data_IF_468893359719
#
_entry.id   IF_468893359719
#
_cell.length_a   1.000
_cell.length_b   1.000
_cell.length_c   1.000
_cell.angle_alpha   90.00
_cell.angle_beta   90.00
_cell.angle_gamma   90.00
#
_symmetry.space_group_name_H-M   'P 1'
#
loop_
_entity.id
_entity.type
_entity.pdbx_description
1 polymer ?
#
# COMPACT_ATOMS: atom_id res chain seq x y z
N UNK A 1 32.75 30.72 7.89
CA UNK A 1 33.30 29.36 6.95
C UNK A 1 34.09 28.61 8.39
N UNK A 2 35.37 29.36 8.84
CA UNK A 2 36.18 29.02 9.95
C UNK A 2 35.46 28.70 11.28
N UNK A 3 34.60 29.25 11.52
CA UNK A 3 34.09 29.28 12.78
C UNK A 3 33.28 27.92 13.29
N UNK A 4 32.23 27.44 11.93
CA UNK A 4 31.47 26.04 11.89
C UNK A 4 32.19 25.28 12.07
N UNK A 5 33.58 24.64 11.31
CA UNK A 5 34.53 23.96 11.52
C UNK A 5 34.63 23.29 12.99
N UNK A 6 34.91 24.45 13.77
CA UNK A 6 35.59 24.58 15.25
C UNK A 6 34.36 23.92 15.84
N UNK A 7 33.08 24.07 15.52
CA UNK A 7 32.04 23.50 16.77
C UNK A 7 32.11 22.13 16.61
N UNK A 8 32.06 21.41 15.24
CA UNK A 8 32.22 19.53 14.87
C UNK A 8 33.21 19.25 15.36
N UNK A 9 34.37 19.98 15.62
CA UNK A 9 35.44 19.11 16.50
C UNK A 9 35.37 18.76 17.90
N UNK A 10 34.11 19.24 18.72
CA UNK A 10 34.21 19.53 20.26
C UNK A 10 33.13 18.52 20.85
N UNK A 11 32.80 17.37 20.20
CA UNK A 11 31.90 17.05 20.51
C UNK A 11 31.50 16.06 19.20
N UNK A 12 32.16 14.95 19.10
CA UNK A 12 32.31 13.83 17.77
C UNK A 12 31.34 13.21 18.02
N UNK A 13 30.74 12.19 19.93
CA UNK A 13 30.08 11.63 19.97
C UNK A 13 28.63 12.29 20.04
N UNK A 14 28.41 13.38 20.06
CA UNK A 14 27.05 14.08 19.89
C UNK A 14 26.77 14.58 18.42
N UNK A 15 27.20 14.48 17.52
CA UNK A 15 27.44 14.59 16.19
C UNK A 15 26.86 13.53 15.60
N UNK A 16 27.46 11.82 15.68
CA UNK A 16 26.62 10.96 15.55
C UNK A 16 24.95 10.88 15.87
N UNK A 17 25.02 11.03 17.20
CA UNK A 17 23.49 11.21 17.42
C UNK A 17 22.29 11.83 16.87
N UNK A 18 22.76 12.57 16.73
CA UNK A 18 21.92 13.46 15.46
C UNK A 18 21.79 13.38 14.27
N UNK A 19 23.29 12.66 13.63
CA UNK A 19 22.70 12.12 12.42
C UNK A 19 21.80 10.00 12.59
N UNK A 20 22.28 10.17 13.43
CA UNK A 20 20.72 8.65 13.60
C UNK A 20 19.35 9.57 13.88
N UNK A 21 19.29 10.50 14.47
CA UNK A 21 17.73 10.83 14.73
C UNK A 21 17.29 11.16 12.77
N UNK A 22 17.45 12.36 12.51
CA UNK A 22 17.75 12.82 11.01
C UNK A 22 17.29 11.92 10.15
N UNK A 23 18.09 10.50 10.10
CA UNK A 23 17.74 9.62 9.42
C UNK A 23 16.48 8.55 9.57
N UNK A 24 15.84 8.89 10.93
CA UNK A 24 14.35 8.39 11.10
C UNK A 24 13.27 8.84 10.40
N UNK A 25 13.42 10.41 10.67
CA UNK A 25 11.92 11.17 10.36
C UNK A 25 11.66 10.53 8.18
N UNK A 26 11.90 9.85 8.21
CA UNK A 26 10.92 9.92 7.09
C UNK A 26 9.26 9.72 7.04
N UNK A 27 8.61 10.78 6.67
CA UNK A 27 7.31 10.68 6.95
C UNK A 27 7.25 10.09 5.80
N UNK A 28 6.61 8.39 6.12
CA UNK A 28 5.99 8.03 5.09
C UNK A 28 4.85 8.48 4.38
N UNK A 29 5.24 8.98 3.17
CA UNK A 29 3.87 9.05 1.88
C UNK A 29 3.55 7.94 1.60
N UNK A 30 1.99 7.80 1.37
CA UNK A 30 1.38 6.66 1.23
C UNK A 30 1.79 6.07 0.03
N UNK A 31 2.17 4.98 -0.27
CA UNK A 31 2.71 3.71 -1.63
C UNK A 31 1.96 2.36 -1.74
N UNK A 32 2.33 2.19 -2.70
CA UNK A 32 1.66 1.20 -2.96
C UNK A 32 2.81 0.13 -2.45
N UNK A 33 2.37 -1.38 -1.32
CA UNK A 33 3.39 -2.07 -0.90
C UNK A 33 2.85 -3.61 -1.58
N UNK A 34 3.72 -4.35 -2.01
CA UNK A 34 3.40 -5.49 -2.58
C UNK A 34 3.13 -6.38 -1.52
N UNK A 35 3.54 -7.72 -1.43
CA UNK A 35 2.88 -9.09 -0.33
C UNK A 35 3.97 -9.35 0.87
N UNK A 36 5.03 -8.80 0.74
CA UNK A 36 6.26 -8.50 1.94
C UNK A 36 6.27 -7.68 2.79
N UNK A 37 5.34 -6.31 2.31
CA UNK A 37 5.47 -5.00 2.58
C UNK A 37 6.57 -4.23 1.86
N UNK A 38 7.23 -4.34 1.11
CA UNK A 38 8.21 -3.67 0.10
C UNK A 38 7.45 -2.84 -0.51
N UNK A 39 7.86 -1.21 -0.88
CA UNK A 39 7.64 -0.22 -1.70
C UNK A 39 7.44 -0.81 -2.91
N UNK A 40 6.76 -0.03 -4.40
CA UNK A 40 6.56 -0.56 -5.41
C UNK A 40 5.84 0.89 -5.98
N UNK A 41 6.06 1.26 -7.32
CA UNK A 41 5.36 2.16 -7.87
C UNK A 41 3.95 2.12 -8.08
N UNK A 42 3.97 0.63 -8.53
CA UNK A 42 2.54 0.18 -9.06
C UNK A 42 2.08 -1.36 -8.95
N UNK A 43 1.62 -1.74 -8.92
CA UNK A 43 0.99 -3.21 -8.60
C UNK A 43 -0.66 -3.74 -9.26
N UNK A 44 -0.75 -4.58 -9.90
CA UNK A 44 -2.04 -5.21 -10.71
C UNK A 44 -1.87 -6.19 -9.77
N UNK A 45 -3.98 -6.62 -9.23
CA UNK A 45 -4.23 -8.02 -8.82
C UNK A 45 -6.03 -8.20 -9.62
N UNK A 46 -5.54 -9.69 -10.31
CA UNK A 46 -6.67 -9.94 -10.61
C UNK A 46 -7.21 -11.25 -10.46
N UNK A 47 -8.30 -10.87 -9.24
CA UNK A 47 -9.17 -12.06 -9.01
C UNK A 47 -9.72 -12.88 -9.75
N UNK A 48 -9.51 -14.23 -9.65
CA UNK A 48 -10.40 -15.32 -10.45
C UNK A 48 -11.64 -15.32 -9.64
N UNK A 49 -12.43 -15.83 -10.70
CA UNK A 49 -14.00 -15.96 -10.20
C UNK A 49 -14.40 -17.19 -9.75
N UNK A 50 -15.60 -17.69 -9.13
CA UNK A 50 -15.37 -18.51 -8.04
C UNK A 50 -15.60 -20.07 -9.89
N UNK A 51 -14.99 -20.60 -9.48
CA UNK A 51 -15.36 -21.67 -10.33
C UNK A 51 -15.24 -23.24 -9.53
N UNK A 52 -16.66 -23.73 -9.18
CA UNK A 52 -16.85 -24.25 -8.79
C UNK A 52 -16.10 -26.10 -8.70
N UNK A 53 -16.12 -26.67 -10.48
CA UNK A 53 -15.46 -27.70 -11.17
C UNK A 53 -13.71 -27.52 -10.63
N UNK A 54 -13.11 -26.67 -10.41
CA UNK A 54 -11.64 -26.30 -10.14
C UNK A 54 -11.46 -27.56 -9.04
N UNK A 55 -10.30 -27.97 -9.62
CA UNK A 55 -9.44 -28.85 -8.01
C UNK A 55 -8.90 -27.98 -7.03
N UNK A 56 -8.14 -27.08 -7.84
CA UNK A 56 -7.95 -25.92 -6.79
C UNK A 56 -8.54 -25.12 -6.11
N UNK A 57 -8.44 -25.32 -4.59
CA UNK A 57 -9.34 -24.93 -3.64
C UNK A 57 -9.65 -24.16 -3.59
N UNK A 58 -8.77 -22.55 -3.79
CA UNK A 58 -9.06 -21.48 -3.59
C UNK A 58 -9.59 -20.66 -5.07
N UNK A 59 -9.23 -21.05 -5.97
CA UNK A 59 -10.48 -21.18 -7.58
C UNK A 59 -11.72 -21.87 -6.90
N UNK A 60 -11.64 -22.52 -6.74
CA UNK A 60 -13.11 -22.84 -6.37
C UNK A 60 -14.00 -22.17 -5.60
N UNK A 61 -13.51 -21.55 -4.00
CA UNK A 61 -13.91 -20.52 -3.46
C UNK A 61 -13.89 -19.16 -3.90
N UNK A 62 -13.31 -18.99 -5.48
CA UNK A 62 -12.84 -17.34 -5.75
C UNK A 62 -12.48 -16.21 -4.91
N UNK A 63 -11.13 -17.32 -4.44
CA UNK A 63 -10.24 -16.77 -3.65
C UNK A 63 -8.95 -16.36 -4.42
N UNK A 64 -8.93 -16.90 -5.37
CA UNK A 64 -7.56 -16.97 -5.89
C UNK A 64 -7.38 -15.86 -7.09
N UNK A 65 -6.13 -15.16 -7.34
CA UNK A 65 -5.57 -14.00 -7.79
C UNK A 65 -4.09 -14.05 -8.78
N UNK A 66 -4.28 -13.30 -9.67
CA UNK A 66 -2.91 -13.35 -9.90
C UNK A 66 -2.50 -11.78 -9.69
N UNK A 67 -0.98 -11.64 -9.63
CA UNK A 67 -0.22 -10.15 -9.12
C UNK A 67 0.61 -10.13 -10.26
N UNK A 68 0.86 -8.58 -10.54
CA UNK A 68 2.29 -8.54 -10.88
C UNK A 68 2.46 -6.81 -10.53
N UNK A 69 3.89 -6.70 -10.95
CA UNK A 69 4.16 -4.92 -10.58
C UNK A 69 5.24 -4.69 -10.76
N UNK A 70 5.95 -3.77 -10.62
CA UNK A 70 7.05 -2.87 -11.52
C UNK A 70 8.14 -3.94 -11.41
N UNK A 71 8.41 -4.77 -10.41
CA UNK A 71 10.04 -5.37 -10.53
C UNK A 71 9.61 -6.77 -11.27
N UNK A 72 8.41 -7.14 -10.89
CA UNK A 72 8.16 -8.41 -11.64
C UNK A 72 6.51 -8.50 -12.81
N UNK A 73 6.97 -7.97 -13.99
CA UNK A 73 5.89 -7.53 -14.94
C UNK A 73 5.27 -8.94 -15.59
N UNK A 74 4.80 -9.73 -14.72
CA UNK A 74 4.45 -11.05 -15.32
C UNK A 74 3.10 -11.23 -14.38
N UNK A 75 2.07 -11.42 -15.07
CA UNK A 75 0.96 -12.30 -14.22
C UNK A 75 1.42 -13.62 -13.34
N UNK A 76 1.51 -13.67 -12.21
CA UNK A 76 1.97 -14.88 -11.33
C UNK A 76 0.68 -14.99 -10.71
N UNK A 77 0.32 -16.37 -10.49
CA UNK A 77 -0.36 -16.97 -9.65
C UNK A 77 -0.04 -17.10 -8.35
N UNK A 78 -0.88 -16.09 -7.62
CA UNK A 78 -0.61 -15.47 -6.29
C UNK A 78 -0.62 -17.06 -5.18
N UNK A 79 0.24 -16.92 -4.19
CA UNK A 79 0.85 -18.28 -3.43
C UNK A 79 -0.39 -17.68 -1.89
N UNK A 80 -0.63 -16.78 -2.21
CA UNK A 80 -2.32 -15.95 -1.19
C UNK A 80 -3.45 -16.11 -1.68
N UNK A 81 -4.35 -16.11 -0.24
CA UNK A 81 -5.96 -15.26 -0.97
C UNK A 81 -6.08 -14.17 -1.04
N UNK A 82 -7.28 -13.80 -2.31
CA UNK A 82 -7.72 -12.31 -1.92
C UNK A 82 -7.90 -12.52 -0.41
N UNK A 83 -8.06 -12.82 0.49
CA UNK A 83 -8.83 -12.15 2.23
C UNK A 83 -8.05 -12.55 3.19
N UNK A 84 -6.56 -12.95 2.46
CA UNK A 84 -5.27 -12.61 3.48
C UNK A 84 -5.19 -11.51 3.92
N UNK A 85 -4.77 -10.98 5.09
CA UNK A 85 -3.97 -10.27 5.48
C UNK A 85 -2.70 -10.04 4.98
N UNK A 86 -1.85 -11.14 4.50
CA UNK A 86 -0.69 -10.86 3.65
C UNK A 86 -0.24 -11.04 2.22
N UNK A 87 -0.82 -9.52 1.88
CA UNK A 87 -1.09 -9.47 0.36
C UNK A 87 -1.27 -8.16 0.14
N UNK A 88 -0.80 -8.01 -1.26
CA UNK A 88 -0.81 -6.86 -1.64
C UNK A 88 -1.63 -5.39 -1.95
N UNK A 89 -3.36 -5.82 -1.58
CA UNK A 89 -4.10 -5.14 -1.49
C UNK A 89 -4.31 -4.36 0.36
N UNK A 90 -3.84 -6.23 0.80
CA UNK A 90 -4.11 -5.47 2.66
C UNK A 90 -2.57 -4.86 3.41
N UNK A 91 -1.81 -4.93 2.17
CA UNK A 91 -0.77 -3.90 3.08
C UNK A 91 -0.98 -2.75 2.78
N UNK A 92 -1.26 -2.08 1.37
CA UNK A 92 -1.68 -0.66 1.26
C UNK A 92 -2.46 -0.80 1.69
N UNK A 93 -4.11 -1.25 1.91
CA UNK A 93 -5.19 -0.45 2.50
C UNK A 93 -4.85 -0.07 3.93
N UNK A 94 -4.04 -1.09 4.49
CA UNK A 94 -3.92 -1.48 5.92
C UNK A 94 -3.88 0.05 6.81
N UNK A 95 -2.78 1.10 6.13
CA UNK A 95 -2.72 2.39 6.81
C UNK A 95 -4.19 3.12 6.87
N UNK A 96 -4.79 3.00 5.77
CA UNK A 96 -6.38 3.58 6.20
C UNK A 96 -7.31 3.16 6.98
N UNK A 97 -7.70 1.84 7.15
CA UNK A 97 -8.26 1.34 7.62
C UNK A 97 -7.59 1.32 9.23
N UNK A 98 -6.47 1.51 9.64
CA UNK A 98 -6.15 1.08 10.82
C UNK A 98 -5.96 2.78 11.73
N UNK A 99 -6.51 4.09 11.40
CA UNK A 99 -6.76 5.39 11.06
C UNK A 99 -4.66 5.79 11.67
N UNK A 100 -3.72 5.13 11.07
CA UNK A 100 -2.51 5.49 11.21
C UNK A 100 -2.51 6.97 10.41
N UNK A 101 -3.11 7.84 9.81
CA UNK A 101 -3.34 8.42 8.40
C UNK A 101 -3.65 9.71 8.80
N UNK A 102 -2.87 9.81 9.97
CA UNK A 102 -3.38 11.85 10.56
C UNK A 102 -3.29 12.30 9.61
N UNK A 103 -2.41 12.80 8.62
CA UNK A 103 -1.58 13.26 7.29
C UNK A 103 -2.21 13.22 6.12
N UNK A 104 -3.03 12.04 5.94
CA UNK A 104 -3.83 11.19 4.37
C UNK A 104 -5.29 12.06 4.87
N UNK A 105 -5.34 12.39 3.20
CA UNK A 105 -7.26 12.42 3.02
C UNK A 105 -7.34 11.14 1.55
N UNK A 106 -8.76 10.89 1.89
CA UNK A 106 -9.04 10.03 1.30
C UNK A 106 -10.73 10.01 0.63
N UNK A 107 -10.97 9.78 -0.51
CA UNK A 107 -12.27 9.57 -1.41
C UNK A 107 -12.37 7.89 -1.52
N UNK A 108 -13.64 7.81 -1.17
CA UNK A 108 -14.40 6.69 -1.85
C UNK A 108 -15.18 6.55 -2.33
N UNK A 109 -15.54 6.18 -3.58
CA UNK A 109 -16.45 5.88 -4.77
C UNK A 109 -17.33 4.81 -4.85
N UNK A 110 -18.32 4.63 -5.32
CA UNK A 110 -19.23 2.99 -5.98
C UNK A 110 -19.89 3.53 -6.76
N UNK A 111 -20.43 3.01 -7.56
CA UNK A 111 -21.28 3.21 -8.87
C UNK A 111 -22.81 2.67 -8.14
N UNK A 112 -22.28 1.64 -7.42
CA UNK A 112 -23.23 0.88 -6.68
C UNK A 112 -24.49 1.42 -6.04
N UNK A 113 -25.68 1.65 -6.28
CA UNK A 113 -26.61 2.57 -4.88
C UNK A 113 -26.95 1.83 -3.95
N UNK A 114 -27.16 3.03 -2.99
CA UNK A 114 -27.59 2.47 -1.85
C UNK A 114 -28.58 1.37 -1.67
N UNK A 115 -28.81 0.60 -0.85
CA UNK A 115 -29.80 -0.91 -0.77
C UNK A 115 -31.12 -0.74 -1.16
N UNK A 116 -31.43 0.14 -2.46
CA UNK A 116 -33.29 -0.28 -2.65
C UNK A 116 -33.27 0.04 -3.65
N UNK A 117 -32.42 0.08 -4.68
CA UNK A 117 -32.26 0.09 -6.35
C UNK A 117 -31.02 -0.70 -6.70
N UNK A 118 -31.57 -1.93 -6.86
CA UNK A 118 -30.97 -2.79 -7.60
C UNK A 118 -30.71 -3.02 -9.19
N UNK A 119 -30.13 -2.29 -9.58
CA UNK A 119 -29.49 -2.78 -11.17
C UNK A 119 -28.59 -3.74 -11.29
N UNK A 120 -29.20 -4.95 -11.45
CA UNK A 120 -28.88 -6.30 -11.93
C UNK A 120 -28.02 -6.67 -12.88
N UNK A 121 -27.45 -5.69 -13.60
CA UNK A 121 -27.12 -5.24 -15.21
C UNK A 121 -25.91 -4.31 -15.03
N UNK A 122 -24.60 -5.16 -15.27
CA UNK A 122 -23.24 -4.41 -15.58
C UNK A 122 -21.80 -4.66 -14.08
N UNK A 123 -20.80 -4.78 -14.34
CA UNK A 123 -20.11 -4.11 -13.34
C UNK A 123 -19.83 -2.91 -12.91
N UNK A 124 -20.26 -3.24 -11.31
CA UNK A 124 -19.74 -2.18 -10.88
C UNK A 124 -18.55 -1.98 -10.41
N UNK A 125 -17.97 -0.20 -10.17
CA UNK A 125 -16.79 0.01 -10.16
C UNK A 125 -16.68 0.64 -8.95
N UNK A 126 -15.23 0.32 -8.36
CA UNK A 126 -14.87 0.98 -6.74
C UNK A 126 -14.00 1.49 -6.85
N UNK A 127 -13.46 2.69 -6.39
CA UNK A 127 -12.41 3.42 -6.60
C UNK A 127 -12.25 4.11 -5.18
N UNK A 128 -10.61 3.99 -4.82
CA UNK A 128 -10.16 4.71 -3.89
C UNK A 128 -9.18 5.92 -4.38
N UNK A 129 -9.33 7.02 -3.57
CA UNK A 129 -8.19 8.05 -4.21
C UNK A 129 -7.61 8.30 -2.37
N UNK A 130 -6.54 7.91 -3.04
CA UNK A 130 -5.57 8.70 -1.56
C UNK A 130 -4.45 9.72 -1.73
N UNK A 131 -4.43 10.51 -1.12
CA UNK A 131 -3.76 11.97 -0.79
C UNK A 131 -3.09 12.20 0.41
N UNK A 132 -1.54 12.04 0.35
CA UNK A 132 -1.00 12.25 1.64
C UNK A 132 -0.36 13.51 1.30
N UNK A 133 0.06 14.18 2.46
CA UNK A 133 0.80 15.49 2.83
C UNK A 133 2.14 15.65 2.29
N UNK A 134 2.58 15.87 1.53
CA UNK A 134 4.13 15.86 0.95
C UNK A 134 4.64 16.75 2.12
N UNK A 135 5.96 15.44 2.59
CA UNK A 135 6.78 16.18 3.96
C UNK A 135 7.32 17.62 3.46
N UNK A 136 7.00 18.51 3.97
CA UNK A 136 7.50 19.90 3.99
C UNK A 136 8.99 19.52 3.84
N UNK A 137 10.15 19.50 2.97
CA UNK A 137 11.80 19.70 2.95
C UNK A 137 11.69 21.10 3.92
N UNK A 138 11.79 20.74 4.50
CA UNK A 138 12.20 22.25 5.65
C UNK A 138 13.48 22.54 5.66
#
# INVERSE_FOLDING_TARGET
MQSALRFANKYPRMQTLVFFIVLWSSGLAFTCLDSIQDPVDWYYVYKIPEMRSSADWKVKAGLAHFYLDVNSPVWTLSGRTINESQQSIYETMSPVYNNKADDTMYLMYNDEPPSNLSYNRGGHTKVLWLLTKLQDFG
#
